data_IF_404654182532
#
_entry.id   IF_404654182532
#
_cell.length_a   1.000
_cell.length_b   1.000
_cell.length_c   1.000
_cell.angle_alpha   90.00
_cell.angle_beta   90.00
_cell.angle_gamma   90.00
#
_symmetry.space_group_name_H-M   'P 1'
#
loop_
_entity.id
_entity.type
_entity.pdbx_description
1 polymer ?
#
# COMPACT_ATOMS: atom_id res chain seq x y z
N UNK A 1 37.38 -2.49 0.03
CA UNK A 1 36.32 -3.15 0.94
C UNK A 1 35.56 -3.84 0.17
N UNK A 2 35.62 -4.76 0.97
CA UNK A 2 34.72 -5.85 0.20
C UNK A 2 32.93 -5.36 0.74
N UNK A 3 32.22 -5.31 -0.23
CA UNK A 3 30.75 -4.60 -0.08
C UNK A 3 29.85 -5.69 0.33
N UNK A 4 29.64 -5.33 1.61
CA UNK A 4 28.48 -5.96 2.03
C UNK A 4 27.14 -6.48 1.17
N UNK A 5 27.38 -8.25 1.82
CA UNK A 5 26.12 -8.65 0.73
C UNK A 5 24.65 -8.19 1.64
N UNK A 6 23.97 -8.05 0.85
CA UNK A 6 21.97 -7.91 1.27
C UNK A 6 21.36 -9.19 1.14
N UNK A 7 22.34 -10.12 0.82
CA UNK A 7 21.12 -11.52 0.33
C UNK A 7 20.51 -12.21 1.02
N UNK A 8 19.11 -11.83 1.01
CA UNK A 8 18.06 -12.30 1.92
C UNK A 8 17.96 -11.48 3.21
N UNK A 9 18.30 -10.09 3.00
CA UNK A 9 18.24 -9.10 3.88
C UNK A 9 17.42 -7.90 3.73
N UNK A 10 16.42 -7.73 4.12
CA UNK A 10 15.13 -6.82 3.93
C UNK A 10 15.89 -5.15 4.46
N UNK A 11 15.23 -4.30 4.09
CA UNK A 11 14.94 -2.74 4.72
C UNK A 11 13.47 -2.87 5.80
N UNK A 12 13.57 -2.70 6.98
CA UNK A 12 12.72 -2.81 7.56
C UNK A 12 12.63 -1.59 8.33
N UNK A 13 13.36 -0.59 8.83
CA UNK A 13 13.11 0.92 8.94
C UNK A 13 14.01 1.81 8.15
N UNK A 14 13.51 3.05 7.63
CA UNK A 14 14.01 4.17 7.38
C UNK A 14 14.03 5.53 8.02
N UNK A 15 15.12 6.07 8.60
CA UNK A 15 14.73 7.10 9.58
C UNK A 15 16.15 8.19 9.76
N UNK A 16 15.89 9.31 10.13
CA UNK A 16 16.57 10.19 10.44
C UNK A 16 17.85 10.14 11.66
N UNK A 17 18.78 10.71 11.55
CA UNK A 17 19.67 10.11 12.89
C UNK A 17 20.73 10.96 12.60
N UNK A 18 20.72 11.98 13.82
CA UNK A 18 21.96 13.19 13.56
C UNK A 18 21.83 13.92 11.88
N UNK A 19 20.88 13.77 11.69
CA UNK A 19 20.84 14.98 10.48
C UNK A 19 21.27 13.88 9.13
N UNK A 20 21.60 12.31 9.73
CA UNK A 20 21.80 11.48 7.90
C UNK A 20 20.53 10.55 8.31
N UNK A 21 20.14 10.34 7.22
CA UNK A 21 19.28 9.00 6.72
C UNK A 21 20.18 7.59 7.09
N UNK A 22 19.80 6.71 7.32
CA UNK A 22 19.65 5.63 8.23
C UNK A 22 18.67 4.08 7.72
N UNK A 23 19.23 3.03 7.97
CA UNK A 23 18.57 1.95 7.42
C UNK A 23 19.01 0.96 8.02
N UNK A 24 17.60 0.36 8.57
CA UNK A 24 17.91 -0.50 9.34
C UNK A 24 17.67 -2.23 8.59
N UNK A 25 18.34 -3.23 8.73
CA UNK A 25 17.98 -4.41 7.92
C UNK A 25 17.97 -5.52 8.85
N UNK A 26 17.00 -6.35 8.13
CA UNK A 26 16.27 -7.58 9.37
C UNK A 26 16.72 -8.81 8.44
N UNK A 27 17.41 -10.11 8.39
CA UNK A 27 17.30 -11.12 7.56
C UNK A 27 16.19 -11.99 7.18
N UNK A 28 15.62 -12.29 6.85
CA UNK A 28 14.46 -12.79 6.20
C UNK A 28 14.87 -14.11 5.91
N UNK A 29 16.06 -14.35 5.38
CA UNK A 29 16.26 -15.66 4.23
C UNK A 29 15.85 -16.04 3.18
N UNK A 30 14.96 -16.97 2.95
CA UNK A 30 13.61 -17.04 2.03
C UNK A 30 12.32 -17.20 2.54
N UNK A 31 11.98 -16.62 3.75
CA UNK A 31 11.03 -16.92 4.35
C UNK A 31 10.01 -15.93 2.97
N UNK A 32 8.70 -15.86 2.62
CA UNK A 32 7.77 -15.10 1.94
C UNK A 32 7.27 -14.56 2.50
N UNK A 33 6.39 -13.33 1.93
CA UNK A 33 6.18 -12.62 2.61
C UNK A 33 4.93 -12.45 2.34
N UNK A 34 4.11 -13.58 3.49
CA UNK A 34 1.96 -13.86 3.07
C UNK A 34 1.46 -12.87 4.16
N UNK A 35 1.96 -12.19 5.15
CA UNK A 35 1.23 -11.23 6.00
C UNK A 35 0.51 -10.36 5.33
N UNK A 36 -0.38 -9.81 6.00
CA UNK A 36 -1.71 -8.86 5.48
C UNK A 36 -0.60 -7.22 5.51
N UNK A 37 0.01 -6.97 6.28
CA UNK A 37 0.98 -5.97 6.43
C UNK A 37 2.54 -6.60 6.67
N UNK A 38 3.46 -5.67 5.96
CA UNK A 38 4.59 -5.69 5.89
C UNK A 38 4.91 -5.74 7.40
N UNK A 39 4.70 -4.86 8.49
CA UNK A 39 5.16 -4.41 10.09
C UNK A 39 4.77 -5.93 10.08
N UNK A 40 3.85 -6.78 10.43
CA UNK A 40 3.84 -7.98 11.06
C UNK A 40 5.16 -9.20 10.35
N UNK A 41 5.61 -9.09 8.95
CA UNK A 41 6.39 -10.27 8.18
C UNK A 41 7.44 -9.41 9.27
N UNK A 42 7.86 -8.18 9.90
CA UNK A 42 9.34 -7.50 10.42
C UNK A 42 8.98 -7.83 11.30
N UNK A 43 7.77 -7.77 12.36
CA UNK A 43 7.70 -8.59 13.55
C UNK A 43 8.04 -10.18 14.38
N UNK A 44 7.49 -11.05 12.59
CA UNK A 44 8.13 -12.56 12.85
C UNK A 44 9.23 -12.33 12.73
N UNK A 45 10.64 -11.79 12.02
CA UNK A 45 11.79 -11.91 11.77
C UNK A 45 12.52 -11.26 12.75
N UNK A 46 12.01 -10.58 12.99
CA UNK A 46 12.26 -9.57 14.71
C UNK A 46 12.66 -10.69 15.63
N UNK A 47 11.03 -12.18 15.64
CA UNK A 47 11.65 -12.90 16.98
C UNK A 47 12.57 -13.79 16.24
N UNK A 48 13.21 -13.94 15.24
CA UNK A 48 14.56 -14.57 15.70
C UNK A 48 15.58 -14.22 16.19
N UNK A 49 16.57 -14.89 17.03
CA UNK A 49 17.96 -14.88 17.19
C UNK A 49 18.84 -14.53 17.11
N UNK A 50 18.86 -14.96 15.59
CA UNK A 50 19.74 -14.41 14.75
C UNK A 50 19.32 -12.79 14.62
N UNK A 51 18.65 -12.60 13.97
CA UNK A 51 17.87 -10.63 13.82
C UNK A 51 17.59 -10.13 15.32
N UNK A 52 17.95 -10.32 16.21
CA UNK A 52 18.25 -10.17 17.63
C UNK A 52 19.78 -9.86 18.05
N UNK A 53 20.44 -10.16 17.32
CA UNK A 53 22.22 -10.35 17.46
C UNK A 53 22.81 -9.64 16.66
N UNK A 54 22.34 -9.44 15.30
CA UNK A 54 23.04 -9.11 13.76
C UNK A 54 22.46 -8.38 13.42
N UNK A 55 21.45 -7.81 13.20
CA UNK A 55 20.69 -6.50 12.61
C UNK A 55 21.92 -5.21 12.23
N UNK A 56 21.74 -4.92 10.88
CA UNK A 56 22.35 -4.13 10.25
C UNK A 56 22.13 -2.82 10.07
N UNK A 57 22.88 -1.73 10.38
CA UNK A 57 22.37 -0.27 10.44
C UNK A 57 23.41 0.30 9.10
N UNK A 58 23.03 0.82 7.97
CA UNK A 58 23.68 1.46 7.16
C UNK A 58 23.27 3.09 7.30
N UNK A 59 23.86 3.68 6.13
CA UNK A 59 23.69 5.04 5.46
C UNK A 59 22.37 4.57 4.40
N UNK A 60 21.97 5.61 3.72
CA UNK A 60 21.06 5.86 2.88
C UNK A 60 21.47 5.16 1.77
N UNK A 61 22.89 5.00 1.62
CA UNK A 61 23.37 4.93 0.16
C UNK A 61 23.65 3.33 0.16
N UNK A 62 23.72 2.64 0.88
CA UNK A 62 23.96 0.94 1.13
C UNK A 62 22.68 0.22 -0.26
N UNK A 63 21.41 1.37 0.07
CA UNK A 63 20.54 0.94 -0.92
C UNK A 63 20.88 0.93 -2.66
N UNK A 64 21.52 2.03 -2.75
CA UNK A 64 22.18 2.55 -4.18
C UNK A 64 23.17 1.38 -4.43
N UNK A 65 23.95 0.93 -3.37
CA UNK A 65 25.13 0.17 -3.59
C UNK A 65 24.29 -1.36 -3.92
N UNK A 66 23.47 -1.57 -3.37
CA UNK A 66 23.05 -3.06 -2.75
C UNK A 66 22.61 -3.00 -4.39
N UNK A 67 21.84 -1.99 -4.65
CA UNK A 67 20.79 -2.48 -5.86
C UNK A 67 22.03 -2.78 -7.53
N UNK A 68 23.04 -1.51 -7.05
CA UNK A 68 23.79 -1.84 -8.30
C UNK A 68 24.74 -3.08 -8.27
N UNK A 69 24.85 -3.77 -7.09
CA UNK A 69 25.46 -5.42 -7.00
C UNK A 69 24.70 -6.32 -7.48
N UNK A 70 23.06 -6.46 -6.87
CA UNK A 70 22.27 -7.41 -7.22
C UNK A 70 20.72 -6.91 -7.40
N UNK A 71 20.78 -6.37 -8.44
CA UNK A 71 19.29 -5.51 -9.06
C UNK A 71 17.92 -6.49 -8.67
N UNK A 72 17.03 -6.14 -7.78
CA UNK A 72 16.09 -6.66 -7.71
C UNK A 72 14.94 -6.75 -8.61
N UNK A 73 13.46 -7.40 -8.63
CA UNK A 73 12.68 -7.03 -9.39
C UNK A 73 12.27 -5.53 -9.40
N UNK A 74 12.06 -4.64 -10.87
CA UNK A 74 11.48 -3.67 -10.92
C UNK A 74 10.09 -4.02 -10.36
N UNK A 75 9.10 -3.10 -9.39
CA UNK A 75 7.40 -2.90 -9.60
C UNK A 75 6.92 -3.40 -10.47
N UNK A 76 6.30 -4.79 -10.36
CA UNK A 76 5.27 -4.74 -11.62
C UNK A 76 3.80 -4.49 -11.54
N UNK A 77 3.32 -3.58 -10.16
CA UNK A 77 2.22 -2.82 -9.95
C UNK A 77 2.33 -1.87 -8.90
N UNK A 78 1.73 -0.81 -8.59
CA UNK A 78 1.34 -0.40 -7.32
C UNK A 78 -0.11 -0.18 -7.23
N UNK A 79 -0.26 -0.66 -6.19
CA UNK A 79 -1.78 -0.83 -5.63
C UNK A 79 -1.96 0.50 -4.52
N UNK A 80 -2.85 1.71 -5.02
CA UNK A 80 -3.11 3.00 -4.01
C UNK A 80 -4.59 2.56 -3.99
N UNK A 81 -5.22 3.15 -2.74
CA UNK A 81 -6.36 3.06 -2.14
C UNK A 81 -7.06 3.67 -1.11
N UNK A 82 -8.32 4.06 -0.85
CA UNK A 82 -9.53 4.41 -0.90
C UNK A 82 -9.19 4.33 0.74
N UNK A 83 -8.52 3.51 1.51
CA UNK A 83 -8.69 2.81 2.86
C UNK A 83 -9.89 2.29 2.85
N UNK A 84 -9.65 0.98 3.41
CA UNK A 84 -11.07 -0.51 4.33
C UNK A 84 -12.13 -0.37 3.01
N UNK A 85 -11.32 -0.26 1.68
CA UNK A 85 -11.85 -0.39 0.51
C UNK A 85 -11.26 -2.10 -0.17
N UNK A 86 -10.75 -2.63 0.43
CA UNK A 86 -10.43 -4.70 0.04
C UNK A 86 -9.40 -4.42 -0.68
N UNK A 87 -8.47 -3.12 -0.25
CA UNK A 87 -6.90 -3.32 -1.26
C UNK A 87 -6.09 -4.76 -0.28
N UNK A 88 -6.39 -4.72 0.87
CA UNK A 88 -5.51 -6.18 1.55
C UNK A 88 -6.03 -7.19 1.16
N UNK A 89 -7.34 -7.34 0.46
CA UNK A 89 -7.81 -8.89 0.20
C UNK A 89 -7.01 -8.87 -1.62
N UNK A 90 -7.18 -8.22 -1.88
CA UNK A 90 -6.25 -8.42 -3.22
C UNK A 90 -4.51 -8.63 -3.33
N UNK A 91 -4.04 -7.58 -1.91
CA UNK A 91 -2.67 -7.73 -1.93
C UNK A 91 -2.57 -9.72 -1.07
N UNK A 92 -3.20 -9.98 -0.08
CA UNK A 92 -3.61 -11.54 -0.17
C UNK A 92 -3.63 -12.47 -0.57
N UNK A 93 -4.83 -12.31 -1.84
CA UNK A 93 -4.93 -13.24 -2.66
C UNK A 93 -3.52 -12.93 -3.92
N UNK A 94 -2.85 -12.21 -4.11
CA UNK A 94 -1.68 -12.15 -4.66
C UNK A 94 -0.41 -12.90 -4.19
N UNK A 95 -0.32 -12.61 -2.69
CA UNK A 95 0.90 -13.25 -1.82
C UNK A 95 0.55 -14.44 -1.92
N UNK A 96 -0.37 -15.16 -2.16
CA UNK A 96 -0.70 -16.65 -2.28
C UNK A 96 0.40 -17.52 -3.39
N UNK A 97 0.50 -16.42 -4.46
CA UNK A 97 1.29 -16.91 -5.25
C UNK A 97 3.10 -16.72 -5.00
N UNK A 98 3.33 -18.11 -5.57
CA UNK A 98 4.97 -18.58 -5.31
C UNK A 98 6.00 -17.82 -5.76
N UNK A 99 5.13 -16.93 -6.97
CA UNK A 99 6.16 -16.24 -8.24
C UNK A 99 5.72 -14.57 -7.63
N UNK A 100 4.96 -14.33 -6.84
CA UNK A 100 4.99 -13.50 -6.38
C UNK A 100 5.48 -12.57 -4.96
N UNK A 101 5.83 -11.41 -5.04
CA UNK A 101 6.23 -10.98 -3.76
C UNK A 101 5.28 -9.52 -3.79
N UNK A 102 4.89 -10.12 -2.60
CA UNK A 102 3.64 -8.58 -2.14
C UNK A 102 4.38 -7.83 -0.95
N UNK A 103 4.38 -6.79 -1.53
CA UNK A 103 4.72 -5.69 -0.29
C UNK A 103 3.81 -5.41 0.10
N UNK A 104 3.10 -4.86 1.51
CA UNK A 104 1.79 -4.40 1.72
C UNK A 104 2.36 -2.89 3.12
N UNK A 105 2.40 -1.90 2.60
CA UNK A 105 2.25 -1.17 3.57
C UNK A 105 4.06 -0.74 3.95
N UNK A 106 4.90 -0.99 3.45
CA UNK A 106 6.05 -1.16 4.18
C UNK A 106 6.67 0.23 5.04
N UNK A 107 6.73 0.27 5.81
CA UNK A 107 7.01 1.95 6.49
C UNK A 107 8.43 2.45 5.96
N UNK A 108 9.11 1.50 5.60
CA UNK A 108 10.27 2.16 5.04
C UNK A 108 10.10 3.10 3.68
N UNK A 109 9.24 2.74 3.04
CA UNK A 109 8.94 3.20 2.05
C UNK A 109 8.39 4.42 2.05
N UNK A 110 7.01 4.61 3.05
CA UNK A 110 6.44 5.81 3.03
C UNK A 110 7.44 7.18 3.94
N UNK A 111 8.27 6.42 4.97
CA UNK A 111 9.40 7.01 5.59
C UNK A 111 10.35 7.95 4.09
N UNK A 112 10.73 7.52 3.33
CA UNK A 112 11.37 7.95 2.29
C UNK A 112 10.43 8.85 1.52
N UNK A 113 9.22 8.48 1.14
CA UNK A 113 8.15 9.15 0.24
C UNK A 113 7.95 10.62 0.88
N UNK A 114 7.81 10.36 2.53
CA UNK A 114 7.51 11.59 3.13
C UNK A 114 8.53 12.33 3.45
N UNK A 115 9.94 11.95 3.34
CA UNK A 115 11.32 12.66 4.04
C UNK A 115 11.62 13.54 3.34
N UNK A 116 11.94 14.92 4.10
CA UNK A 116 13.08 15.62 4.07
C UNK A 116 14.16 15.05 3.51
N UNK A 117 14.58 15.20 1.86
CA UNK A 117 15.51 14.73 1.12
C UNK A 117 15.69 15.22 -0.03
N UNK A 118 16.75 15.83 -0.38
CA UNK A 118 16.83 15.79 -1.92
C UNK A 118 16.05 15.34 -3.02
N UNK A 119 15.07 15.80 -3.70
CA UNK A 119 14.76 14.74 -5.06
C UNK A 119 15.46 14.44 -5.34
N UNK A 120 16.82 14.25 -5.96
CA UNK A 120 17.49 12.71 -6.43
C UNK A 120 18.18 11.97 -5.71
N UNK A 121 18.31 12.12 -3.97
CA UNK A 121 18.79 11.37 -3.44
C UNK A 121 17.30 10.46 -2.58
N UNK A 122 16.49 11.38 -2.68
CA UNK A 122 15.29 10.44 -2.29
C UNK A 122 14.64 9.88 -3.27
N UNK A 123 14.69 9.84 -4.75
CA UNK A 123 14.37 9.27 -5.45
C UNK A 123 15.26 7.77 -5.36
N UNK A 124 16.52 8.02 -5.86
CA UNK A 124 17.88 6.73 -5.90
C UNK A 124 17.37 5.96 -4.35
N UNK A 125 17.03 6.43 -3.44
CA UNK A 125 16.46 5.72 -1.96
C UNK A 125 15.32 4.86 -2.67
N UNK A 126 14.57 5.51 -2.64
CA UNK A 126 13.19 4.34 -3.11
C UNK A 126 13.36 3.38 -4.34
N UNK A 127 14.21 4.01 -5.39
CA UNK A 127 14.21 2.64 -6.13
C UNK A 127 15.82 1.68 -5.63
N UNK A 128 16.25 1.88 -4.76
CA UNK A 128 17.05 1.12 -4.30
C UNK A 128 16.68 0.55 -3.64
N UNK A 129 15.23 0.98 -2.31
CA UNK A 129 14.34 0.33 -1.36
C UNK A 129 13.49 -0.92 -2.09
N UNK A 130 12.63 -0.46 -2.92
CA UNK A 130 11.73 -1.30 -3.83
C UNK A 130 12.67 -2.41 -4.70
N UNK A 131 14.18 -2.03 -5.26
CA UNK A 131 15.09 -3.20 -5.77
C UNK A 131 15.35 -4.03 -4.81
N UNK A 132 15.74 -3.54 -3.05
CA UNK A 132 16.04 -4.71 -2.42
C UNK A 132 14.41 -5.69 -2.00
N UNK A 133 13.71 -5.05 -1.59
CA UNK A 133 12.18 -5.66 -1.85
C UNK A 133 12.17 -6.72 -2.65
N UNK A 134 12.61 -6.35 -4.52
CA UNK A 134 11.98 -7.30 -5.62
C UNK A 134 13.56 -8.51 -5.23
N UNK A 135 14.00 -8.41 -4.07
CA UNK A 135 15.27 -9.53 -4.17
C UNK A 135 13.94 -11.06 -4.48
N UNK A 136 15.41 -11.95 -5.49
CA UNK A 136 14.41 -13.20 -5.88
C UNK A 136 15.09 -14.10 -4.83
N UNK A 137 14.87 -14.15 -3.52
CA UNK A 137 15.27 -14.54 -2.17
C UNK A 137 15.42 -16.42 -2.25
N UNK A 138 14.05 -17.01 -3.00
CA UNK A 138 13.24 -18.37 -3.23
C UNK A 138 14.19 -18.83 -4.63
N UNK A 139 14.29 -17.50 -5.69
CA UNK A 139 14.52 -17.63 -7.51
C UNK A 139 13.37 -17.96 -8.21
N UNK A 140 12.37 -18.62 -7.56
CA UNK A 140 10.98 -18.27 -8.13
C UNK A 140 10.67 -16.82 -8.52
N UNK A 141 10.76 -15.85 -7.69
CA UNK A 141 9.64 -14.56 -7.80
C UNK A 141 9.88 -14.23 -9.79
N UNK A 142 9.17 -13.94 -10.13
CA UNK A 142 8.37 -12.96 -11.33
C UNK A 142 7.95 -11.65 -10.74
N UNK A 143 7.66 -11.12 -9.94
CA UNK A 143 6.34 -9.85 -10.18
C UNK A 143 7.21 -9.16 -8.60
N UNK A 144 7.10 -7.79 -8.54
CA UNK A 144 7.02 -7.02 -7.09
C UNK A 144 5.86 -6.77 -7.21
N UNK A 145 5.07 -6.62 -6.55
CA UNK A 145 3.56 -5.73 -5.81
C UNK A 145 3.97 -5.10 -4.46
N UNK A 146 3.75 -3.88 -5.09
CA UNK A 146 3.52 -2.86 -3.82
C UNK A 146 2.01 -2.15 -3.41
N UNK A 147 1.82 -2.31 -2.19
CA UNK A 147 0.47 -2.13 -1.78
C UNK A 147 1.26 -0.19 -1.03
N UNK A 148 0.52 0.47 -0.88
CA UNK A 148 1.09 1.89 -0.19
C UNK A 148 0.06 1.89 0.78
N UNK A 149 0.33 2.89 1.84
CA UNK A 149 -0.10 3.37 2.79
C UNK A 149 -1.56 4.31 1.79
N UNK A 150 -2.93 4.52 2.45
CA UNK A 150 -3.61 5.49 2.08
C UNK A 150 -3.43 6.59 1.94
N UNK A 151 -2.73 7.11 2.64
CA UNK A 151 -2.00 8.91 2.27
C UNK A 151 -0.57 8.61 1.67
N UNK A 152 -0.31 8.10 1.17
CA UNK A 152 0.84 7.89 -0.04
C UNK A 152 0.29 8.48 -1.32
N UNK A 153 -1.22 8.34 -1.23
CA UNK A 153 -1.47 8.75 -2.59
C UNK A 153 -1.04 10.21 -2.97
N UNK A 154 -0.78 11.02 -2.40
CA UNK A 154 -0.28 12.45 -2.51
C UNK A 154 1.52 12.58 -2.70
N UNK A 155 1.58 11.29 -2.45
CA UNK A 155 3.44 10.81 -3.58
C UNK A 155 3.25 10.38 -4.39
N UNK A 156 2.43 9.76 -5.29
CA UNK A 156 2.16 9.35 -6.33
C UNK A 156 2.97 9.66 -7.49
N UNK A 157 3.17 11.52 -7.68
CA UNK A 157 3.72 12.01 -8.49
C UNK A 157 5.28 11.46 -8.94
N UNK A 158 5.96 11.63 -7.36
CA UNK A 158 7.21 10.95 -7.14
C UNK A 158 7.64 9.59 -7.70
N UNK A 159 6.74 8.60 -7.27
CA UNK A 159 6.91 7.00 -7.63
C UNK A 159 6.46 6.90 -9.30
N UNK A 160 5.50 7.83 -9.57
CA UNK A 160 5.66 7.87 -11.23
C UNK A 160 6.62 8.16 -12.14
N UNK A 161 7.52 9.26 -10.78
CA UNK A 161 8.64 9.30 -11.74
C UNK A 161 10.09 8.68 -12.07
N UNK A 162 9.63 7.54 -10.18
CA UNK A 162 10.79 6.73 -10.25
C UNK A 162 10.41 5.53 -11.13
N UNK A 163 9.17 5.22 -11.54
CA UNK A 163 8.85 4.07 -12.06
C UNK A 163 7.71 3.94 -13.27
N UNK A 164 8.47 5.31 -14.33
CA UNK A 164 7.24 5.62 -15.48
C UNK A 164 6.50 4.56 -16.25
N UNK A 165 7.01 3.32 -15.99
CA UNK A 165 5.83 2.23 -17.01
C UNK A 165 5.52 1.69 -15.63
N UNK A 166 5.37 0.99 -14.59
CA UNK A 166 4.58 0.78 -13.86
C UNK A 166 3.31 0.91 -13.82
N UNK A 167 2.23 -0.29 -14.16
CA UNK A 167 1.10 0.06 -13.92
C UNK A 167 0.21 0.31 -12.40
N UNK A 168 -0.75 0.54 -12.80
CA UNK A 168 -1.45 1.21 -10.86
C UNK A 168 -2.67 1.71 -10.61
N UNK A 169 -3.01 1.25 -9.67
CA UNK A 169 -4.87 1.05 -9.66
C UNK A 169 -4.92 1.86 -8.38
N UNK A 170 -6.50 2.96 -8.69
CA UNK A 170 -6.65 2.81 -7.40
C UNK A 170 -8.18 1.95 -6.65
N UNK A 171 -7.90 1.65 -6.08
CA UNK A 171 -8.95 0.51 -5.42
C UNK A 171 -9.94 1.69 -4.24
N UNK A 172 -11.17 1.73 -4.70
CA UNK A 172 -11.87 2.68 -3.66
C UNK A 172 -13.33 1.82 -3.76
N UNK A 173 -14.27 2.53 -2.56
CA UNK A 173 -15.37 1.65 -1.65
C UNK A 173 -15.90 3.17 -2.07
N UNK A 174 -17.49 2.67 -1.66
CA UNK A 174 -18.73 3.68 -1.40
C UNK A 174 -18.15 4.56 -0.14
N UNK A 175 -18.21 5.92 0.10
CA UNK A 175 -17.20 6.19 0.90
C UNK A 175 -18.32 6.44 2.34
N UNK A 176 -19.39 6.33 1.85
CA UNK A 176 -20.22 6.19 3.66
C UNK A 176 -19.44 4.53 4.67
N UNK A 177 -19.79 3.58 3.48
CA UNK A 177 -19.06 2.43 4.32
C UNK A 177 -17.55 2.62 4.84
N UNK A 178 -16.79 3.08 3.77
CA UNK A 178 -15.42 3.38 4.66
C UNK A 178 -15.08 4.45 5.86
N UNK A 179 -16.19 5.45 5.55
CA UNK A 179 -15.98 6.71 6.79
C UNK A 179 -16.87 6.04 8.30
N UNK A 180 -17.86 4.84 8.06
CA UNK A 180 -18.16 3.93 9.20
C UNK A 180 -17.13 3.18 9.76
N UNK A 181 -16.29 2.54 8.54
CA UNK A 181 -15.59 1.18 9.48
C UNK A 181 -14.53 2.35 10.13
N UNK A 182 -13.87 3.41 9.60
CA UNK A 182 -13.15 4.56 10.36
C UNK A 182 -13.96 4.77 11.72
N UNK A 183 -15.25 5.16 11.46
CA UNK A 183 -16.03 5.22 13.36
C UNK A 183 -15.74 4.48 14.20
N UNK A 184 -15.70 3.04 13.98
CA UNK A 184 -15.86 1.82 14.28
C UNK A 184 -14.08 1.35 14.54
N UNK A 185 -13.38 1.69 13.56
CA UNK A 185 -11.95 1.21 13.92
C UNK A 185 -11.02 3.01 13.66
N UNK A 186 -10.62 3.66 14.27
CA UNK A 186 -9.49 4.94 13.41
C UNK A 186 -8.27 4.30 12.68
N UNK A 187 -8.34 4.52 11.60
CA UNK A 187 -6.96 4.36 11.03
C UNK A 187 -5.96 5.84 11.47
N UNK A 188 -4.55 5.90 11.26
CA UNK A 188 -3.99 6.36 11.88
C UNK A 188 -4.29 7.90 11.40
N UNK A 189 -4.07 7.71 9.49
CA UNK A 189 -4.49 9.03 9.04
C UNK A 189 -6.39 9.81 9.09
N UNK A 190 -6.80 9.10 9.95
CA UNK A 190 -8.49 8.99 10.22
C UNK A 190 -8.47 10.03 11.75
N UNK A 191 -7.19 10.25 12.39
CA UNK A 191 -7.20 10.68 14.01
C UNK A 191 -6.21 12.13 13.67
N UNK A 192 -6.71 13.12 14.24
CA UNK A 192 -6.23 14.49 14.26
C UNK A 192 -4.81 14.65 14.52
N UNK A 193 -3.95 15.13 14.27
CA UNK A 193 -2.82 15.07 14.51
C UNK A 193 -1.47 13.59 14.92
N UNK A 194 -2.10 12.85 14.37
CA UNK A 194 -1.47 11.50 14.41
C UNK A 194 -0.39 10.98 12.75
N UNK A 195 -1.13 11.81 11.81
CA UNK A 195 -0.24 11.85 10.69
C UNK A 195 1.01 12.72 10.66
N UNK A 196 0.56 13.75 10.90
CA UNK A 196 1.09 15.09 10.51
C UNK A 196 0.92 15.60 8.96
N UNK A 197 1.50 16.28 8.40
CA UNK A 197 1.30 16.79 7.42
C UNK A 197 0.93 15.96 6.20
N UNK A 198 -0.05 16.11 5.41
CA UNK A 198 -0.13 15.19 3.76
C UNK A 198 -0.80 16.09 3.34
N UNK A 199 -1.50 15.23 2.06
CA UNK A 199 -2.18 15.89 1.21
C UNK A 199 -3.99 15.87 1.32
N UNK A 200 -3.80 15.08 2.41
CA UNK A 200 -5.02 14.42 3.18
C UNK A 200 -5.83 15.98 4.40
N UNK A 201 -4.91 16.82 4.41
CA UNK A 201 -5.52 17.97 5.05
C UNK A 201 -5.88 19.29 3.87
N UNK A 202 -7.04 20.38 4.70
CA UNK A 202 -7.76 20.85 3.82
C UNK A 202 -7.56 22.15 4.59
N UNK A 203 -6.68 22.31 5.85
CA UNK A 203 -6.55 23.49 6.55
C UNK A 203 -7.64 24.41 7.55
N UNK A 204 -8.83 23.17 6.73
CA UNK A 204 -10.05 23.82 8.24
C UNK A 204 -10.52 23.48 9.11
N UNK A 205 -10.93 24.42 9.79
CA UNK A 205 -12.00 23.61 10.92
C UNK A 205 -13.24 22.64 10.71
N UNK A 206 -12.81 21.73 11.68
CA UNK A 206 -14.06 20.50 11.04
C UNK A 206 -14.22 20.75 12.30
N UNK A 207 -15.31 19.52 12.28
CA UNK A 207 -16.93 19.14 13.64
C UNK A 207 -16.86 18.70 14.52
N UNK A 208 -16.15 17.72 15.41
CA UNK A 208 -15.74 16.70 15.80
C UNK A 208 -15.22 15.66 14.86
N UNK A 209 -15.83 14.21 15.12
CA UNK A 209 -15.05 13.10 13.89
C UNK A 209 -15.57 12.78 13.09
N UNK A 210 -16.89 12.76 12.80
CA UNK A 210 -17.64 12.37 11.35
C UNK A 210 -17.01 13.81 10.42
N UNK A 211 -17.26 14.84 10.60
CA UNK A 211 -16.68 15.54 9.79
C UNK A 211 -15.26 15.45 9.15
N UNK A 212 -14.33 15.66 10.33
CA UNK A 212 -12.99 15.25 9.91
C UNK A 212 -12.77 14.19 9.50
N UNK A 213 -13.52 12.46 9.20
CA UNK A 213 -13.53 11.42 8.90
C UNK A 213 -13.78 11.36 7.29
N UNK A 214 -15.04 12.98 7.19
CA UNK A 214 -15.94 12.64 5.30
C UNK A 214 -14.89 13.69 5.29
N UNK A 215 -14.23 14.96 5.27
CA UNK A 215 -12.97 15.85 4.75
C UNK A 215 -12.30 15.02 4.62
N UNK A 216 -11.47 14.44 5.03
CA UNK A 216 -10.13 13.51 4.76
C UNK A 216 -10.76 12.02 3.72
N UNK A 217 -11.48 11.43 3.89
CA UNK A 217 -12.32 11.05 3.02
C UNK A 217 -12.26 11.53 1.45
N UNK A 218 -12.99 12.76 1.43
CA UNK A 218 -13.01 13.99 0.21
C UNK A 218 -11.79 14.09 -0.08
N UNK A 219 -10.90 14.12 0.27
CA UNK A 219 -9.67 14.47 -0.28
C UNK A 219 -8.89 13.38 -0.54
N UNK A 220 -9.01 12.61 0.03
CA UNK A 220 -8.39 10.79 -0.68
C UNK A 220 -9.09 10.83 -1.96
N UNK A 221 -10.62 10.94 -2.47
CA UNK A 221 -11.36 10.42 -3.16
C UNK A 221 -10.41 11.22 -4.20
N UNK A 222 -10.73 12.71 -4.01
CA UNK A 222 -10.06 13.85 -4.71
C UNK A 222 -9.09 13.38 -5.37
N UNK A 223 -7.94 13.23 -4.74
CA UNK A 223 -6.78 12.92 -5.00
C UNK A 223 -6.20 11.51 -5.89
N UNK A 224 -7.06 10.38 -5.73
CA UNK A 224 -7.30 9.59 -6.64
C UNK A 224 -7.78 9.63 -7.71
N UNK A 225 -8.98 10.39 -8.36
CA UNK A 225 -9.55 10.40 -8.72
C UNK A 225 -8.66 11.73 -9.77
N UNK A 226 -7.63 12.76 -9.64
CA UNK A 226 -6.85 13.35 -10.40
C UNK A 226 -5.60 12.61 -10.83
N UNK A 227 -5.03 11.63 -10.22
CA UNK A 227 -4.26 10.57 -10.73
C UNK A 227 -4.57 9.57 -11.73
N UNK A 228 -5.76 9.19 -11.53
CA UNK A 228 -5.99 7.78 -12.64
C UNK A 228 -6.45 9.15 -13.85
N UNK A 229 -6.98 9.80 -13.84
CA UNK A 229 -7.03 10.89 -14.87
C UNK A 229 -5.75 11.51 -15.14
N UNK A 230 -4.66 11.55 -15.00
CA UNK A 230 -4.03 12.49 -15.14
C UNK A 230 -2.55 11.30 -15.49
N UNK A 231 -2.65 9.96 -15.59
CA UNK A 231 -1.78 9.39 -14.93
C UNK A 231 -1.98 7.72 -15.60
N UNK A 232 -3.00 7.39 -16.67
CA UNK A 232 -3.80 6.55 -16.74
C UNK A 232 -3.77 4.95 -15.77
N UNK A 233 -4.36 5.70 -14.28
CA UNK A 233 -4.09 4.70 -13.59
C UNK A 233 -5.69 4.28 -13.42
N UNK A 234 -5.82 2.52 -12.98
CA UNK A 234 -6.50 1.72 -13.30
C UNK A 234 -7.66 1.96 -12.15
N UNK A 235 -8.83 2.70 -12.38
CA UNK A 235 -9.74 2.49 -11.06
C UNK A 235 -10.64 1.56 -11.21
N UNK A 236 -10.78 0.68 -9.63
CA UNK A 236 -11.66 -0.28 -9.30
C UNK A 236 -12.59 -0.23 -7.80
N UNK A 237 -13.64 -0.11 -8.30
CA UNK A 237 -14.67 -0.36 -7.41
C UNK A 237 -14.09 -1.51 -6.34
N UNK A 238 -14.76 -1.72 -5.08
CA UNK A 238 -14.78 -2.99 -4.04
C UNK A 238 -15.81 -3.88 -4.66
N UNK A 239 -16.76 -3.24 -5.15
CA UNK A 239 -18.19 -4.38 -5.56
C UNK A 239 -17.71 -4.95 -6.98
N UNK A 240 -16.73 -4.47 -7.60
CA UNK A 240 -15.74 -5.63 -8.26
C UNK A 240 -15.12 -6.69 -7.73
N UNK A 241 -14.81 -7.30 -6.32
CA UNK A 241 -14.31 -7.71 -5.71
C UNK A 241 -15.05 -8.74 -5.22
N UNK A 242 -14.46 -10.33 -5.38
CA UNK A 242 -13.32 -10.92 -6.21
C UNK A 242 -13.22 -11.23 -7.89
N UNK A 243 -14.71 -10.99 -7.78
CA UNK A 243 -14.53 -11.14 -9.55
C UNK A 243 -13.72 -10.64 -10.73
N UNK A 244 -13.11 -9.01 -10.38
CA UNK A 244 -12.28 -8.85 -11.20
C UNK A 244 -11.09 -9.20 -11.34
N UNK A 245 -10.61 -10.09 -10.02
CA UNK A 245 -9.51 -11.01 -10.15
C UNK A 245 -8.91 -12.25 -11.00
N UNK A 246 -10.55 -12.69 -11.68
CA UNK A 246 -10.49 -13.50 -12.22
C UNK A 246 -10.69 -13.21 -14.34
N UNK A 247 -11.18 -11.65 -14.10
CA UNK A 247 -10.84 -11.23 -15.24
C UNK A 247 -10.08 -10.09 -15.60
N UNK A 248 -10.08 -8.52 -15.47
CA UNK A 248 -9.63 -7.15 -15.70
C UNK A 248 -8.06 -7.49 -15.03
N UNK A 249 -8.28 -7.39 -13.57
CA UNK A 249 -7.44 -7.16 -12.88
C UNK A 249 -6.49 -8.79 -12.68
N UNK A 250 -7.12 -9.89 -13.44
CA UNK A 250 -5.92 -11.09 -13.74
C UNK A 250 -5.25 -10.70 -14.92
N UNK A 251 -5.47 -10.12 -15.76
CA UNK A 251 -4.81 -9.39 -16.79
C UNK A 251 -3.96 -8.05 -16.46
N UNK A 252 -4.64 -6.91 -15.70
CA UNK A 252 -3.27 -6.19 -14.94
C UNK A 252 -2.14 -6.96 -14.58
N UNK A 253 -2.61 -7.87 -13.13
CA UNK A 253 -1.36 -8.44 -12.85
C UNK A 253 -0.99 -9.86 -13.76
N UNK A 254 -0.99 -9.59 -14.31
CA UNK A 254 -0.10 -11.02 -15.64
C UNK A 254 -0.78 -12.49 -15.33
N UNK A 255 -1.77 -12.61 -14.51
CA UNK A 255 -1.99 -13.63 -14.04
C UNK A 255 -2.21 -15.02 -14.60
N UNK A 256 -1.92 -16.46 -15.16
CA UNK A 256 -1.95 -17.60 -15.74
C UNK A 256 -3.13 -17.97 -15.17
N UNK A 257 -3.85 -18.80 -16.15
CA UNK A 257 -4.77 -19.65 -15.54
C UNK A 257 -5.11 -20.32 -14.48
N UNK A 258 -3.81 -20.76 -13.84
CA UNK A 258 -3.77 -21.63 -12.66
C UNK A 258 -3.71 -20.44 -11.45
N UNK A 259 -2.64 -19.53 -11.75
CA UNK A 259 -3.11 -18.62 -11.06
C UNK A 259 -4.00 -17.95 -10.13
N UNK A 260 -4.56 -17.36 -11.52
CA UNK A 260 -6.64 -17.07 -11.81
C UNK A 260 -7.33 -18.03 -10.88
N UNK A 261 -6.99 -19.35 -10.54
CA UNK A 261 -7.85 -20.33 -9.49
C UNK A 261 -7.23 -20.14 -8.43
N UNK A 262 -6.04 -20.23 -8.21
CA UNK A 262 -5.50 -19.68 -6.64
C UNK A 262 -6.27 -18.40 -6.03
N UNK A 263 -6.09 -17.48 -7.06
CA UNK A 263 -6.02 -16.35 -6.31
C UNK A 263 -7.89 -16.50 -5.77
N UNK A 264 -8.77 -16.99 -6.99
CA UNK A 264 -10.26 -16.80 -6.61
C UNK A 264 -10.62 -17.49 -5.56
N UNK A 265 -10.00 -18.94 -5.10
CA UNK A 265 -9.67 -19.45 -3.97
C UNK A 265 -9.80 -18.89 -2.59
N UNK A 266 -8.61 -18.12 -2.27
CA UNK A 266 -8.24 -17.02 -1.65
C UNK A 266 -9.15 -15.87 -1.07
N UNK A 267 -10.03 -16.11 -1.92
CA UNK A 267 -10.88 -14.31 -1.84
C UNK A 267 -12.38 -15.14 -0.63
N UNK A 268 -12.43 -16.28 -0.62
CA UNK A 268 -13.57 -16.76 0.79
C UNK A 268 -12.98 -16.67 2.04
N UNK A 269 -11.33 -16.16 2.57
CA UNK A 269 -11.12 -16.13 3.48
C UNK A 269 -11.17 -14.61 4.01
N UNK A 270 -11.04 -14.25 5.16
CA UNK A 270 -11.25 -12.92 5.65
C UNK A 270 -9.76 -12.42 5.53
N UNK A 271 -9.37 -10.78 4.65
CA UNK A 271 -8.09 -10.67 4.68
C UNK A 271 -6.87 -10.48 5.36
N UNK A 272 -7.99 -9.83 6.63
CA UNK A 272 -6.96 -9.14 7.53
C UNK A 272 -6.64 -9.98 8.95
N UNK A 273 -7.24 -11.78 8.60
CA UNK A 273 -7.54 -12.82 9.71
C UNK A 273 -7.67 -14.13 8.88
N UNK A 274 -6.70 -14.39 7.92
CA UNK A 274 -7.34 -14.97 6.92
C UNK A 274 -7.79 -16.95 7.85
N UNK A 275 -7.63 -16.39 9.01
CA UNK A 275 -8.31 -18.37 9.68
C UNK A 275 -9.60 -17.74 10.19
N UNK A 276 -9.94 -16.56 9.43
CA UNK A 276 -11.50 -16.51 9.36
C UNK A 276 -12.22 -16.14 7.84
N UNK A 277 -13.75 -16.57 8.30
CA UNK A 277 -14.44 -16.52 6.84
C UNK A 277 -14.79 -15.40 6.92
N UNK A 278 -14.39 -14.64 5.12
CA UNK A 278 -15.02 -13.55 5.07
C UNK A 278 -17.01 -13.28 5.04
N UNK A 279 -17.31 -11.92 5.76
CA UNK A 279 -18.67 -11.71 5.85
C UNK A 279 -18.77 -10.22 4.45
N UNK A 280 -19.83 -10.54 3.89
CA UNK A 280 -19.91 -8.71 2.68
C UNK A 280 -20.60 -7.97 4.69
N UNK A 281 -20.24 -6.71 4.78
CA UNK A 281 -20.65 -5.69 5.57
C UNK A 281 -20.94 -4.30 5.34
N UNK A 282 -21.79 -4.34 3.96
CA UNK A 282 -21.46 -3.15 3.01
C UNK A 282 -23.50 -2.53 4.12
N UNK A 283 -24.00 -3.96 3.76
CA UNK A 283 -25.54 -2.95 4.52
C UNK A 283 -25.66 -2.56 5.81
N UNK A 284 -24.74 -3.33 6.72
CA UNK A 284 -24.64 -2.65 7.62
C UNK A 284 -24.03 -1.80 8.20
N UNK A 285 -23.21 -1.52 7.70
CA UNK A 285 -22.39 -0.26 7.69
C UNK A 285 -23.46 0.83 7.09
N UNK A 286 -24.02 0.78 5.98
CA UNK A 286 -25.14 1.62 5.79
C UNK A 286 -25.99 2.24 6.76
N UNK A 287 -26.84 1.13 6.90
CA UNK A 287 -27.82 1.11 8.27
C UNK A 287 -27.40 1.89 9.43
N UNK A 288 -26.04 1.72 10.15
CA UNK A 288 -25.23 2.21 11.26
C UNK A 288 -24.95 4.19 11.16
N UNK A 289 -24.76 4.22 9.71
CA UNK A 289 -24.22 5.63 9.45
C UNK A 289 -25.82 6.73 10.29
N UNK A 290 -25.04 7.90 11.24
CA UNK A 290 -25.73 8.61 11.48
C UNK A 290 -26.35 9.98 10.55
N UNK A 291 -26.85 10.68 10.85
CA UNK A 291 -27.50 11.63 9.51
C UNK A 291 -26.73 12.56 9.34
N UNK A 292 -26.05 12.94 10.25
CA UNK A 292 -24.53 14.10 10.64
C UNK A 292 -23.29 13.27 9.76
N UNK A 293 -22.94 11.98 9.84
CA UNK A 293 -22.12 11.62 8.88
C UNK A 293 -22.93 11.14 7.69
N UNK A 294 -24.04 10.86 7.07
CA UNK A 294 -24.09 11.16 5.65
C UNK A 294 -24.44 12.31 5.26
N UNK A 295 -24.85 13.27 5.69
CA UNK A 295 -24.54 14.61 5.11
C UNK A 295 -23.05 15.04 4.73
N UNK A 296 -22.28 14.86 6.09
CA UNK A 296 -20.90 15.02 5.53
C UNK A 296 -20.07 14.37 4.71
N UNK A 297 -20.40 12.89 4.13
CA UNK A 297 -19.83 12.64 3.34
C UNK A 297 -20.47 12.74 2.19
N UNK A 298 -21.72 12.94 2.03
CA UNK A 298 -22.53 13.59 0.56
C UNK A 298 -21.72 15.15 0.27
N UNK A 299 -21.41 15.51 1.18
CA UNK A 299 -20.97 17.12 0.69
C UNK A 299 -19.13 16.70 0.52
N UNK A 300 -18.66 16.06 1.06
CA UNK A 300 -17.10 16.16 1.03
C UNK A 300 -16.91 14.65 -0.27
N UNK A 301 -17.35 13.91 -0.06
CA UNK A 301 -16.85 12.82 -1.34
C UNK A 301 -17.75 12.32 -1.99
N UNK A 302 -19.05 12.62 -2.27
CA UNK A 302 -19.98 12.33 -3.13
C UNK A 302 -19.46 12.52 -4.32
N UNK A 303 -19.20 13.85 -4.86
CA UNK A 303 -18.76 14.24 -5.86
C UNK A 303 -17.71 13.47 -6.82
N UNK A 304 -16.35 13.68 -6.04
CA UNK A 304 -15.01 12.82 -6.55
C UNK A 304 -15.66 10.97 -6.67
N UNK A 305 -16.42 10.26 -5.70
CA UNK A 305 -16.75 9.02 -5.91
C UNK A 305 -17.69 8.80 -7.33
N UNK A 306 -18.52 9.56 -7.67
CA UNK A 306 -19.28 9.84 -8.63
C UNK A 306 -18.28 10.00 -9.92
N UNK A 307 -17.48 10.44 -10.08
CA UNK A 307 -16.52 11.13 -10.95
C UNK A 307 -15.88 10.14 -11.20
N UNK A 308 -15.24 9.40 -10.29
CA UNK A 308 -14.46 7.61 -10.26
C UNK A 308 -15.30 6.50 -10.56
N UNK A 309 -16.22 6.44 -10.84
CA UNK A 309 -17.30 5.79 -10.98
C UNK A 309 -17.42 5.80 -12.56
N UNK A 310 -18.13 6.92 -13.13
CA UNK A 310 -17.91 7.73 -14.40
C UNK A 310 -16.33 6.86 -15.06
N UNK A 311 -15.21 7.40 -14.40
CA UNK A 311 -14.38 7.30 -15.03
C UNK A 311 -14.00 5.42 -15.27
N UNK A 312 -14.54 4.76 -14.40
CA UNK A 312 -14.55 3.31 -14.20
C UNK A 312 -15.54 2.55 -15.14
N UNK A 313 -16.57 3.30 -15.72
CA UNK A 313 -17.14 2.69 -16.62
C UNK A 313 -17.28 3.43 -18.42
N UNK A 314 -16.51 4.38 -18.51
CA UNK A 314 -15.70 4.22 -19.31
C UNK A 314 -14.58 3.90 -20.08
#
# INVERSE_FOLDING_TARGET
MELLSFDGWLPIRVWPVDGQWRVDWCWFGDTPLHQPFFREAVDDALRLPFNQAFRRQTTLSALTEWQAQSPGLVPSAFILHASRCGSTLISQMLAQLDDHIVVSEPPPLDALLRGDLPDAERGAAIVGLLSAYGQRRRGVEQRLVVKLDAWNIGEWPLLQTCFPDTPWLFLYRDPLEIAVSHLRRPGMHMVPGMLGDCVLEDGLQFEGREDFIARRLGRLLEAGLLHCRDSAGLAVNYNELPDAMAGRLARFFRLNDVQRQQVFAAAAQHAKQPSQVFVADGEDKRREASALLQARVQTCARAPYEALEKLRGA
#
